data_IF_630813494193
#
_entry.id   IF_630813494193
#
_cell.length_a   1.000
_cell.length_b   1.000
_cell.length_c   1.000
_cell.angle_alpha   90.00
_cell.angle_beta   90.00
_cell.angle_gamma   90.00
#
_symmetry.space_group_name_H-M   'P 1'
#
loop_
_entity.id
_entity.type
_entity.pdbx_description
1 polymer ?
#
# COMPACT_ATOMS: atom_id res chain seq x y z
N UNK A 1 37.57 87.90 3.67
CA UNK A 1 37.58 87.02 4.93
C UNK A 1 36.10 86.49 4.52
N UNK A 2 36.55 85.10 4.53
CA UNK A 2 35.55 84.13 3.95
C UNK A 2 35.65 82.68 5.15
N UNK A 3 34.62 82.74 6.01
CA UNK A 3 34.71 81.55 6.61
C UNK A 3 34.66 80.00 5.73
N UNK A 4 34.53 79.15 6.12
CA UNK A 4 34.39 77.81 5.63
C UNK A 4 33.25 76.84 5.70
N UNK A 5 32.39 76.93 5.22
CA UNK A 5 31.35 75.82 5.85
C UNK A 5 31.27 74.22 5.48
N UNK A 6 31.62 73.98 6.95
CA UNK A 6 31.76 72.34 7.19
C UNK A 6 30.38 71.59 7.48
N UNK A 7 30.11 70.90 6.22
CA UNK A 7 28.94 69.89 5.84
C UNK A 7 29.54 68.47 6.52
N UNK A 8 28.84 68.07 7.64
CA UNK A 8 28.91 67.31 8.36
C UNK A 8 27.61 66.10 7.29
N UNK A 9 28.73 65.05 6.70
CA UNK A 9 27.58 63.97 6.20
C UNK A 9 27.01 63.12 7.53
N UNK A 10 25.71 63.29 6.92
CA UNK A 10 25.31 61.85 8.12
C UNK A 10 25.39 60.32 7.66
N UNK A 11 26.00 60.47 8.94
CA UNK A 11 26.29 58.78 9.39
C UNK A 11 24.86 57.87 8.92
N UNK A 12 24.85 56.87 7.81
CA UNK A 12 23.74 55.83 7.84
C UNK A 12 24.06 54.98 9.11
N UNK A 13 22.90 55.02 9.77
CA UNK A 13 23.20 53.66 10.49
C UNK A 13 23.20 52.37 10.23
N UNK A 14 23.98 51.51 10.09
CA UNK A 14 23.90 50.09 9.52
C UNK A 14 22.62 49.09 9.94
N UNK A 15 21.56 49.46 8.83
CA UNK A 15 20.35 48.47 8.52
C UNK A 15 20.74 46.66 8.98
N UNK A 16 20.63 46.18 9.87
CA UNK A 16 20.31 45.18 10.76
C UNK A 16 19.57 44.65 10.25
N UNK A 17 19.25 44.48 8.94
CA UNK A 17 17.57 43.38 8.59
C UNK A 17 18.76 42.16 7.80
N UNK A 18 19.38 41.75 9.01
CA UNK A 18 20.06 40.62 7.91
C UNK A 18 18.55 39.31 8.09
N UNK A 19 17.63 39.61 6.98
CA UNK A 19 17.04 38.62 6.77
C UNK A 19 17.48 37.02 7.28
N UNK A 20 16.95 36.60 8.13
CA UNK A 20 17.34 34.93 8.57
C UNK A 20 16.91 34.08 7.35
N UNK A 21 18.20 33.67 7.05
CA UNK A 21 17.43 32.96 6.01
C UNK A 21 16.59 31.66 6.53
N UNK A 22 15.59 30.89 5.41
CA UNK A 22 14.81 30.53 6.01
C UNK A 22 15.40 28.96 5.76
N UNK A 23 15.56 28.58 6.94
CA UNK A 23 16.16 27.30 7.18
C UNK A 23 15.51 25.75 7.72
N UNK A 24 15.19 24.83 6.88
CA UNK A 24 14.48 23.70 7.58
C UNK A 24 15.05 23.15 8.87
N UNK A 25 13.66 23.61 9.80
CA UNK A 25 14.24 22.74 11.30
C UNK A 25 14.35 21.39 11.53
N UNK A 26 15.10 20.92 11.62
CA UNK A 26 15.38 19.65 11.83
C UNK A 26 14.90 18.60 13.35
N UNK A 27 15.18 19.80 13.86
CA UNK A 27 14.76 19.07 15.25
C UNK A 27 13.66 19.29 15.63
N UNK A 28 12.82 18.22 15.06
CA UNK A 28 11.59 18.04 15.59
C UNK A 28 11.39 16.99 16.62
N UNK A 29 10.50 16.84 17.64
CA UNK A 29 9.78 16.13 18.35
C UNK A 29 9.59 14.97 18.29
N UNK A 30 10.14 13.90 18.33
CA UNK A 30 9.66 12.39 17.76
C UNK A 30 8.76 11.59 18.88
N UNK A 31 7.59 11.88 18.58
CA UNK A 31 6.49 11.15 19.27
C UNK A 31 5.26 10.98 18.52
N UNK A 32 4.42 9.72 18.75
CA UNK A 32 3.43 9.57 18.15
C UNK A 32 2.19 10.75 18.91
N UNK A 33 1.60 11.12 17.78
CA UNK A 33 0.47 12.02 17.85
C UNK A 33 -0.99 11.12 18.02
N UNK A 34 -0.54 9.84 17.47
CA UNK A 34 -1.85 8.33 17.47
C UNK A 34 -1.38 7.45 17.54
N UNK A 35 -1.38 6.49 18.03
CA UNK A 35 -1.05 4.74 18.28
C UNK A 35 -1.19 4.09 17.35
N UNK A 36 -0.62 2.61 16.85
CA UNK A 36 -1.61 1.55 15.91
C UNK A 36 -2.31 1.67 17.18
N UNK A 37 -3.62 0.99 15.92
CA UNK A 37 -4.84 0.40 16.86
C UNK A 37 -5.51 1.76 17.65
N UNK A 38 -5.43 2.78 18.04
CA UNK A 38 -6.36 3.65 18.32
C UNK A 38 -7.30 4.28 16.95
N UNK A 39 -8.56 5.02 16.95
CA UNK A 39 -9.40 5.25 15.94
C UNK A 39 -9.28 6.89 16.18
N UNK A 40 -9.30 7.98 15.50
CA UNK A 40 -9.37 8.98 15.27
C UNK A 40 -10.92 9.30 14.63
N UNK A 41 -11.87 10.23 15.79
CA UNK A 41 -13.46 9.71 15.35
C UNK A 41 -13.37 10.88 14.32
N UNK A 42 -13.70 10.42 12.77
CA UNK A 42 -14.49 11.45 12.08
C UNK A 42 -15.55 11.63 11.78
N UNK A 43 -16.33 12.38 11.46
CA UNK A 43 -17.80 12.49 10.91
C UNK A 43 -18.15 11.53 9.72
N UNK A 44 -18.04 10.54 9.97
CA UNK A 44 -18.05 9.35 8.88
C UNK A 44 -19.65 8.91 8.84
N UNK A 45 -20.34 8.83 10.04
CA UNK A 45 -21.10 8.25 10.50
C UNK A 45 -21.53 6.79 10.84
N UNK A 46 -20.17 6.19 11.81
CA UNK A 46 -20.01 5.41 11.78
C UNK A 46 -19.57 4.96 13.28
N UNK A 47 -19.98 4.07 14.17
CA UNK A 47 -19.32 4.09 15.26
C UNK A 47 -17.75 3.86 15.53
N UNK A 48 -17.30 4.45 16.53
CA UNK A 48 -16.25 3.98 17.01
C UNK A 48 -15.67 2.48 16.69
N UNK A 49 -16.26 1.96 17.32
CA UNK A 49 -16.01 -0.05 17.38
C UNK A 49 -16.18 -0.12 15.79
N UNK A 50 -16.92 0.23 15.17
CA UNK A 50 -17.26 -0.60 13.60
C UNK A 50 -15.77 0.01 12.62
N UNK A 51 -15.73 1.23 13.62
CA UNK A 51 -14.20 1.74 12.75
C UNK A 51 -13.10 1.06 12.71
N UNK A 52 -13.38 0.65 14.21
CA UNK A 52 -11.85 -0.18 14.65
C UNK A 52 -11.86 -1.62 13.69
N UNK A 53 -12.97 -2.23 13.83
CA UNK A 53 -13.39 -3.53 13.40
C UNK A 53 -12.86 -3.62 11.95
N UNK A 54 -13.57 -3.05 11.36
CA UNK A 54 -12.96 -2.66 10.10
C UNK A 54 -11.85 -2.44 9.58
N UNK A 55 -10.90 -1.41 10.61
CA UNK A 55 -9.63 -1.20 10.59
C UNK A 55 -9.01 -2.05 10.39
N UNK A 56 -9.19 -3.29 11.39
CA UNK A 56 -8.21 -4.44 11.61
C UNK A 56 -8.91 -5.22 10.43
N UNK A 57 -9.87 -5.48 9.89
CA UNK A 57 -9.75 -6.36 8.34
C UNK A 57 -9.11 -5.71 7.61
N UNK A 58 -8.80 -4.35 7.18
CA UNK A 58 -9.05 -4.02 6.44
C UNK A 58 -6.82 -3.87 6.06
N UNK A 59 -6.34 -3.97 7.31
CA UNK A 59 -5.17 -4.25 7.50
C UNK A 59 -4.86 -5.20 7.58
N UNK A 60 -5.51 -6.06 8.16
CA UNK A 60 -5.10 -7.81 7.43
C UNK A 60 -4.76 -8.11 5.86
N UNK A 61 -5.94 -7.58 5.30
CA UNK A 61 -5.97 -7.59 3.47
C UNK A 61 -4.94 -6.62 3.09
N UNK A 62 -4.64 -5.40 3.72
CA UNK A 62 -3.49 -4.67 3.50
C UNK A 62 -1.80 -5.42 3.33
N UNK A 63 -2.05 -5.77 4.20
CA UNK A 63 -0.55 -6.42 4.58
C UNK A 63 -0.32 -7.62 3.35
N UNK A 64 -1.35 -8.79 3.46
CA UNK A 64 -1.58 -9.47 2.39
C UNK A 64 -1.65 -9.43 0.73
N UNK A 65 -1.68 -7.68 0.65
CA UNK A 65 -1.97 -7.56 -1.02
C UNK A 65 -0.78 -6.55 -0.79
N UNK A 66 0.19 -6.47 0.23
CA UNK A 66 1.41 -5.71 0.07
C UNK A 66 2.54 -7.26 -0.24
N UNK A 67 2.18 -7.93 0.86
CA UNK A 67 3.05 -9.26 0.31
C UNK A 67 2.55 -9.91 -0.85
N UNK A 68 1.65 -10.27 -1.77
CA UNK A 68 1.36 -10.32 -2.94
C UNK A 68 2.22 -9.61 -3.91
N UNK A 69 1.78 -8.74 -3.80
CA UNK A 69 2.47 -7.20 -4.43
C UNK A 69 4.38 -7.55 -5.12
N UNK A 70 4.59 -8.17 -3.70
CA UNK A 70 6.39 -8.21 -3.76
C UNK A 70 6.65 -9.64 -4.26
N UNK A 71 6.29 -10.21 -4.15
CA UNK A 71 6.14 -11.32 -4.75
C UNK A 71 5.87 -11.64 -6.10
N UNK A 72 4.52 -10.68 -6.87
CA UNK A 72 4.92 -10.61 -8.07
C UNK A 72 6.21 -9.68 -8.63
N UNK A 73 6.80 -8.89 -8.22
CA UNK A 73 7.86 -8.01 -7.89
C UNK A 73 9.31 -8.98 -8.30
N UNK A 74 8.80 -10.00 -7.26
CA UNK A 74 10.03 -11.26 -7.02
C UNK A 74 9.99 -11.51 -8.20
N UNK A 75 9.14 -13.00 -8.55
CA UNK A 75 8.66 -13.64 -9.63
C UNK A 75 8.85 -13.13 -10.70
N UNK A 76 8.51 -11.48 -11.32
CA UNK A 76 9.35 -10.96 -12.28
C UNK A 76 10.64 -10.98 -12.48
N UNK A 77 11.34 -10.64 -11.66
CA UNK A 77 12.66 -10.31 -12.02
C UNK A 77 12.90 -12.11 -11.91
N UNK A 78 12.69 -13.18 -11.47
CA UNK A 78 13.21 -14.48 -11.54
C UNK A 78 12.71 -15.33 -12.42
N UNK A 79 11.36 -15.01 -13.25
CA UNK A 79 10.67 -16.41 -14.03
C UNK A 79 11.84 -16.26 -15.53
N UNK A 80 12.20 -17.54 -15.94
CA UNK A 80 12.63 -18.17 -16.52
C UNK A 80 12.11 -19.45 -17.64
N UNK A 81 12.48 -19.45 -18.85
CA UNK A 81 12.01 -20.82 -19.53
C UNK A 81 11.39 -20.55 -21.00
N UNK A 82 10.42 -21.05 -21.34
CA UNK A 82 10.06 -21.19 -22.65
C UNK A 82 8.79 -20.12 -22.45
N UNK A 83 7.98 -19.41 -21.71
CA UNK A 83 7.23 -18.92 -21.20
C UNK A 83 7.49 -17.48 -20.77
N UNK A 84 8.68 -17.27 -20.62
CA UNK A 84 9.68 -16.35 -19.79
C UNK A 84 8.34 -14.95 -20.29
N UNK A 85 8.73 -14.52 -21.69
CA UNK A 85 8.60 -13.22 -21.70
C UNK A 85 6.91 -12.64 -21.34
N UNK A 86 6.03 -13.66 -21.73
CA UNK A 86 4.73 -13.91 -21.63
C UNK A 86 4.12 -13.90 -19.74
N UNK A 87 4.71 -14.30 -18.80
CA UNK A 87 4.86 -14.58 -17.43
C UNK A 87 5.39 -13.22 -16.88
N UNK A 88 6.48 -12.35 -17.67
CA UNK A 88 7.31 -11.24 -17.12
C UNK A 88 6.08 -10.06 -17.52
N UNK A 89 5.78 -10.10 -18.60
CA UNK A 89 4.98 -8.92 -18.47
C UNK A 89 3.35 -8.88 -17.84
N UNK A 90 3.17 -10.39 -17.79
CA UNK A 90 1.94 -10.38 -16.85
C UNK A 90 2.12 -10.00 -15.14
N UNK A 91 2.98 -10.66 -14.72
CA UNK A 91 3.56 -10.16 -13.69
C UNK A 91 3.63 -9.02 -13.24
N UNK A 92 4.13 -8.46 -14.27
CA UNK A 92 4.73 -6.84 -13.93
C UNK A 92 3.08 -6.22 -14.22
N UNK A 93 2.18 -6.43 -14.63
CA UNK A 93 1.11 -5.76 -14.90
C UNK A 93 -0.12 -6.44 -13.43
N UNK A 94 0.17 -7.30 -13.15
CA UNK A 94 -0.55 -7.88 -12.18
C UNK A 94 -0.15 -7.39 -10.91
N UNK A 95 1.41 -6.91 -10.82
CA UNK A 95 1.95 -5.90 -9.68
C UNK A 95 1.66 -4.88 -9.83
N UNK A 96 1.17 -3.71 -11.00
CA UNK A 96 0.51 -3.15 -10.65
C UNK A 96 -0.74 -2.75 -10.38
N UNK A 97 -1.37 -4.24 -10.55
CA UNK A 97 -3.10 -3.82 -9.88
C UNK A 97 -2.91 -4.05 -8.68
N UNK A 98 -2.15 -4.62 -8.29
CA UNK A 98 -1.79 -5.22 -6.75
C UNK A 98 -1.52 -3.44 -5.84
N UNK A 99 -0.71 -2.65 -6.62
CA UNK A 99 -0.21 -1.42 -6.17
C UNK A 99 -1.47 -0.46 -6.22
N UNK A 100 -2.48 -0.47 -6.77
CA UNK A 100 -3.32 0.45 -6.76
C UNK A 100 -4.38 -0.11 -5.64
N UNK A 101 -4.64 -1.47 -5.36
CA UNK A 101 -5.30 -2.00 -4.47
C UNK A 101 -5.03 -1.69 -2.81
N UNK A 102 -3.20 -1.42 -2.77
CA UNK A 102 -2.67 -1.24 -1.29
C UNK A 102 -2.63 0.29 -1.31
N UNK A 103 -3.15 0.76 -2.34
CA UNK A 103 -3.27 2.72 -1.63
C UNK A 103 -4.96 2.55 -1.21
N UNK A 104 -5.90 2.25 -1.97
CA UNK A 104 -7.13 1.91 -1.87
C UNK A 104 -7.21 1.41 -0.53
N UNK A 105 -6.74 0.10 0.14
CA UNK A 105 -7.18 -0.41 1.28
C UNK A 105 -6.17 0.81 2.53
N UNK A 106 -4.91 1.08 2.00
CA UNK A 106 -4.53 2.14 3.61
C UNK A 106 -5.47 3.33 3.14
N UNK A 107 -5.50 4.42 2.25
CA UNK A 107 -6.98 5.14 2.07
C UNK A 107 -7.93 4.82 3.04
N UNK A 108 -8.42 3.77 2.91
CA UNK A 108 -9.68 3.64 3.69
C UNK A 108 -9.93 3.51 4.62
N UNK A 109 -8.68 3.10 5.29
CA UNK A 109 -8.01 2.72 6.61
C UNK A 109 -8.23 3.91 7.22
N UNK A 110 -7.62 5.10 6.68
CA UNK A 110 -7.55 6.45 6.78
C UNK A 110 -8.50 7.28 7.06
N UNK A 111 -9.56 6.79 5.83
CA UNK A 111 -11.36 7.35 6.02
C UNK A 111 -12.04 7.00 7.20
N UNK A 112 -11.30 5.87 8.17
CA UNK A 112 -12.49 5.32 9.28
C UNK A 112 -11.52 5.84 10.27
N UNK A 113 -10.62 6.79 10.51
CA UNK A 113 -9.53 7.14 11.39
C UNK A 113 -8.58 6.56 12.18
N UNK A 114 -7.79 5.24 11.26
CA UNK A 114 -6.87 4.44 11.74
C UNK A 114 -5.77 4.68 11.44
N UNK A 115 -5.12 3.90 11.50
CA UNK A 115 -3.25 3.58 10.87
C UNK A 115 -3.25 3.04 10.34
N UNK A 116 -2.54 2.62 8.78
CA UNK A 116 -2.36 1.70 7.42
C UNK A 116 -1.19 1.26 7.70
N UNK A 117 -1.14 0.06 7.93
CA UNK A 117 0.53 -0.73 8.05
C UNK A 117 1.49 -0.33 7.09
N UNK A 118 2.35 -0.03 6.98
CA UNK A 118 3.27 0.33 5.84
C UNK A 118 4.53 -0.59 5.71
N UNK A 119 5.29 -0.49 6.82
CA UNK A 119 6.67 -1.13 6.87
C UNK A 119 6.81 -2.13 6.77
N UNK A 120 7.71 -2.94 6.05
CA UNK A 120 7.93 -4.54 6.00
C UNK A 120 8.36 -5.04 6.63
N UNK A 121 8.74 -4.84 8.14
CA UNK A 121 8.58 -5.34 9.14
C UNK A 121 7.49 -5.70 9.93
N UNK A 122 6.53 -5.16 10.33
CA UNK A 122 4.90 -4.70 10.23
C UNK A 122 4.13 -5.68 9.47
N UNK A 123 4.87 -5.38 7.93
CA UNK A 123 3.78 -6.19 7.17
C UNK A 123 4.22 -7.75 7.49
N UNK A 124 5.63 -8.12 7.43
CA UNK A 124 6.12 -9.56 7.58
C UNK A 124 5.27 -10.14 8.89
N UNK A 125 5.45 -9.43 9.64
CA UNK A 125 4.47 -10.01 11.62
C UNK A 125 3.00 -10.27 11.22
N UNK A 126 2.14 -9.61 10.44
CA UNK A 126 1.12 -9.50 10.05
C UNK A 126 0.42 -10.48 8.88
N UNK A 127 1.24 -10.46 7.81
CA UNK A 127 1.01 -11.20 6.64
C UNK A 127 0.39 -12.52 6.69
N UNK A 128 -0.34 -13.41 6.52
CA UNK A 128 -0.74 -14.52 6.74
C UNK A 128 0.03 -15.13 4.97
N UNK A 129 0.64 -14.54 4.31
CA UNK A 129 0.67 -15.46 3.07
C UNK A 129 2.41 -15.66 3.13
N UNK A 130 2.55 -17.33 3.13
CA UNK A 130 3.86 -17.55 3.34
C UNK A 130 4.57 -17.19 2.43
N UNK A 131 6.12 -17.26 2.91
CA UNK A 131 7.30 -16.47 2.17
C UNK A 131 7.68 -16.85 1.31
N UNK A 132 7.72 -16.54 0.03
CA UNK A 132 8.64 -17.80 -1.36
C UNK A 132 10.16 -17.67 -0.59
N UNK A 133 10.53 -18.86 -1.02
CA UNK A 133 12.35 -18.89 -0.74
C UNK A 133 13.50 -17.89 -1.71
N UNK A 134 14.10 -17.73 -1.19
CA UNK A 134 15.02 -16.19 -1.55
C UNK A 134 15.79 -16.84 -3.27
N UNK A 135 15.83 -17.84 -3.49
CA UNK A 135 16.26 -18.44 -4.53
C UNK A 135 15.11 -18.52 -5.78
N UNK A 136 15.43 -19.03 -6.93
CA UNK A 136 14.77 -18.88 -7.92
C UNK A 136 14.14 -20.37 -8.12
N UNK A 137 12.86 -20.30 -8.58
CA UNK A 137 11.77 -21.85 -8.70
C UNK A 137 11.46 -21.98 -10.05
N UNK A 138 11.18 -22.84 -10.65
CA UNK A 138 10.37 -23.18 -11.57
C UNK A 138 9.23 -22.03 -11.79
N UNK A 139 9.13 -22.05 -13.32
CA UNK A 139 7.49 -20.72 -13.60
C UNK A 139 6.47 -21.94 -12.94
N UNK A 140 5.95 -22.93 -13.00
CA UNK A 140 4.85 -23.60 -12.67
C UNK A 140 4.52 -23.44 -11.06
N UNK A 141 5.58 -23.54 -10.64
CA UNK A 141 5.97 -23.25 -9.05
C UNK A 141 5.83 -21.64 -8.59
N UNK A 142 6.52 -21.41 -9.22
CA UNK A 142 5.77 -19.69 -9.00
C UNK A 142 4.38 -19.62 -9.26
N UNK A 143 3.89 -19.63 -10.36
CA UNK A 143 2.75 -19.62 -10.47
C UNK A 143 1.48 -20.38 -9.31
N UNK A 144 1.95 -21.21 -8.93
CA UNK A 144 1.21 -21.86 -8.09
C UNK A 144 0.95 -21.22 -7.06
N UNK A 145 2.17 -20.55 -6.46
CA UNK A 145 2.35 -19.63 -5.52
C UNK A 145 1.71 -18.42 -4.95
N UNK A 146 1.60 -17.83 -6.04
CA UNK A 146 1.13 -16.67 -6.38
C UNK A 146 -0.54 -16.97 -6.50
N UNK A 147 -1.13 -17.72 -6.99
CA UNK A 147 -2.41 -18.77 -6.93
C UNK A 147 -3.04 -18.50 -5.70
N UNK A 148 -2.07 -18.86 -4.62
CA UNK A 148 -2.15 -19.68 -3.53
C UNK A 148 -2.52 -18.69 -2.54
N UNK A 149 -1.60 -17.76 -2.82
CA UNK A 149 -1.83 -16.04 -2.42
C UNK A 149 -3.06 -15.74 -2.70
N UNK A 150 -3.30 -15.79 -3.82
CA UNK A 150 -5.00 -14.52 -4.68
C UNK A 150 -5.83 -15.23 -3.37
N UNK A 151 -5.45 -17.02 -3.51
CA UNK A 151 -7.05 -17.37 -2.51
C UNK A 151 -6.79 -17.25 -1.45
N UNK A 152 -5.90 -17.20 -0.49
CA UNK A 152 -6.09 -16.63 0.84
C UNK A 152 -6.37 -15.18 1.22
N UNK A 153 -6.12 -14.05 -0.32
CA UNK A 153 -6.72 -13.04 -0.10
C UNK A 153 -8.31 -12.76 -0.57
N UNK A 154 -8.66 -13.73 -1.37
CA UNK A 154 -9.86 -13.74 -1.56
C UNK A 154 -10.61 -14.44 -0.64
N UNK A 155 -10.65 -15.49 -0.11
CA UNK A 155 -10.88 -16.28 1.37
C UNK A 155 -11.17 -14.94 2.31
N UNK A 156 -10.11 -14.35 2.82
CA UNK A 156 -10.39 -13.59 3.76
C UNK A 156 -11.22 -11.91 3.48
N UNK A 157 -10.96 -11.78 2.05
CA UNK A 157 -11.74 -10.72 2.09
C UNK A 157 -13.27 -10.74 1.62
N UNK A 158 -13.58 -12.38 1.59
CA UNK A 158 -15.14 -12.37 1.12
C UNK A 158 -15.63 -12.52 2.95
N UNK A 159 -15.19 -13.28 3.62
CA UNK A 159 -14.94 -13.06 5.23
C UNK A 159 -15.48 -11.55 5.98
N UNK A 160 -14.68 -10.70 5.54
CA UNK A 160 -14.48 -8.88 5.80
C UNK A 160 -15.21 -8.76 4.78
N UNK A 161 -16.11 -8.75 4.07
CA UNK A 161 -17.33 -8.08 3.27
C UNK A 161 -18.42 -8.31 3.90
N UNK A 162 -18.47 -9.48 4.22
CA UNK A 162 -19.76 -10.05 5.59
C UNK A 162 -19.56 -9.30 6.24
N UNK A 163 -18.68 -9.43 7.61
CA UNK A 163 -18.57 -8.76 8.93
C UNK A 163 -18.56 -7.28 8.72
N UNK A 164 -18.24 -6.86 7.86
CA UNK A 164 -18.18 -5.09 7.25
C UNK A 164 -19.44 -4.71 6.97
N UNK A 165 -20.48 -5.62 6.22
CA UNK A 165 -21.79 -5.78 5.67
C UNK A 165 -22.83 -5.43 7.04
N UNK A 166 -22.44 -6.49 7.71
CA UNK A 166 -23.27 -7.12 8.75
C UNK A 166 -22.92 -5.37 9.79
N UNK A 167 -21.88 -4.99 9.88
CA UNK A 167 -21.84 -3.72 10.50
C UNK A 167 -22.21 -2.42 9.51
N UNK A 168 -23.02 -2.56 8.69
CA UNK A 168 -23.53 -1.44 7.87
C UNK A 168 -22.18 -0.72 7.43
N UNK A 169 -21.19 -0.89 7.56
CA UNK A 169 -19.88 -0.27 6.89
C UNK A 169 -19.77 -0.66 4.94
N UNK A 170 -20.64 0.18 4.82
CA UNK A 170 -20.91 0.05 3.43
C UNK A 170 -19.84 0.38 2.48
N UNK A 171 -18.70 1.36 2.81
CA UNK A 171 -17.77 1.78 2.24
C UNK A 171 -16.33 0.61 1.75
N UNK A 172 -16.48 -0.31 3.56
CA UNK A 172 -15.21 -1.17 3.85
C UNK A 172 -16.03 -2.03 2.83
N UNK A 173 -17.47 -2.64 3.16
CA UNK A 173 -17.89 -3.69 2.02
C UNK A 173 -17.55 -3.51 0.65
N UNK A 174 -17.52 -2.23 -0.05
CA UNK A 174 -17.23 -2.05 -1.62
C UNK A 174 -15.80 -2.15 -2.20
N UNK A 175 -15.18 -1.39 -1.31
CA UNK A 175 -13.76 -2.18 -1.15
C UNK A 175 -13.36 -3.34 -1.03
N UNK A 176 -14.32 -4.06 -0.03
CA UNK A 176 -13.81 -5.88 -0.34
C UNK A 176 -13.73 -6.58 -1.56
N UNK A 177 -15.40 -6.21 -1.88
CA UNK A 177 -15.89 -6.57 -2.94
C UNK A 177 -15.26 -6.26 -4.52
N UNK A 178 -15.74 -5.17 -4.24
CA UNK A 178 -15.38 -4.19 -6.16
C UNK A 178 -14.41 -4.05 -6.47
N UNK A 179 -13.21 -4.00 -5.17
CA UNK A 179 -11.72 -3.95 -5.75
C UNK A 179 -10.81 -4.98 -5.46
N UNK A 180 -11.08 -5.44 -3.88
CA UNK A 180 -10.17 -6.80 -3.54
C UNK A 180 -10.24 -7.65 -4.37
N UNK A 181 -11.49 -8.29 -4.26
CA UNK A 181 -12.04 -9.18 -4.75
C UNK A 181 -12.02 -9.22 -6.60
N UNK A 182 -12.44 -8.68 -7.16
CA UNK A 182 -12.65 -8.65 -8.90
C UNK A 182 -11.25 -8.44 -9.19
N UNK A 183 -10.43 -8.03 -8.50
CA UNK A 183 -8.71 -7.53 -8.92
C UNK A 183 -8.42 -9.28 -8.78
N UNK A 184 -8.14 -9.63 -7.59
CA UNK A 184 -7.66 -10.85 -7.45
C UNK A 184 -8.23 -12.43 -7.79
N UNK A 185 -9.87 -12.22 -8.40
CA UNK A 185 -10.54 -13.29 -9.07
C UNK A 185 -9.75 -13.71 -10.43
N UNK A 186 -9.90 -11.75 -11.10
CA UNK A 186 -8.80 -11.83 -12.45
C UNK A 186 -7.70 -12.53 -12.75
N UNK A 187 -7.35 -11.92 -11.47
CA UNK A 187 -5.66 -12.38 -11.65
C UNK A 187 -5.26 -14.29 -11.63
N UNK A 188 -6.30 -14.29 -10.54
CA UNK A 188 -6.41 -15.85 -10.22
C UNK A 188 -6.19 -16.44 -11.91
N UNK A 189 -7.42 -15.86 -12.53
CA UNK A 189 -7.94 -16.47 -13.34
C UNK A 189 -6.59 -16.48 -14.78
N UNK A 190 -5.96 -15.44 -14.67
CA UNK A 190 -4.92 -15.50 -15.87
C UNK A 190 -4.20 -16.52 -15.45
N UNK A 191 -3.08 -16.46 -14.07
CA UNK A 191 -2.50 -17.43 -13.28
C UNK A 191 -2.76 -18.98 -13.80
N UNK A 192 -4.13 -19.46 -13.26
CA UNK A 192 -4.71 -20.67 -13.60
C UNK A 192 -4.67 -21.62 -14.99
N UNK A 193 -4.91 -20.67 -16.11
CA UNK A 193 -4.84 -20.69 -17.41
C UNK A 193 -3.22 -21.10 -18.10
N UNK A 194 -2.48 -21.13 -17.10
CA UNK A 194 -0.91 -21.40 -17.17
C UNK A 194 -0.67 -22.45 -16.80
N UNK A 195 -1.27 -23.53 -16.18
CA UNK A 195 -1.30 -24.55 -15.37
C UNK A 195 -1.97 -25.91 -15.90
N UNK A 196 -3.05 -25.11 -16.74
CA UNK A 196 -3.84 -26.36 -17.52
C UNK A 196 -3.46 -27.30 -18.58
N UNK A 197 -3.13 -28.28 -18.51
CA UNK A 197 -2.74 -29.24 -19.19
C UNK A 197 -3.52 -29.71 -20.85
N UNK A 198 -4.26 -28.32 -21.51
CA UNK A 198 -4.76 -28.34 -22.71
C UNK A 198 -3.86 -29.61 -23.58
N UNK A 199 -4.29 -30.62 -23.65
CA UNK A 199 -4.29 -31.36 -25.11
C UNK A 199 -4.38 -30.62 -26.50
N UNK A 200 -3.04 -30.67 -27.08
CA UNK A 200 -3.23 -30.06 -28.38
C UNK A 200 -4.65 -30.59 -29.28
N UNK A 201 -5.32 -29.24 -29.67
CA UNK A 201 -6.86 -29.53 -30.46
C UNK A 201 -6.40 -30.81 -31.60
N UNK A 202 -6.96 -31.71 -31.33
CA UNK A 202 -6.41 -32.83 -32.38
C UNK A 202 -7.70 -32.55 -33.27
N UNK A 203 -6.93 -31.80 -34.66
CA UNK A 203 -8.01 -31.78 -35.62
C UNK A 203 -8.68 -33.06 -36.74
#
# INVERSE_FOLDING_TARGET
MAMPHSTARPTRAPTTDQQKAVRPNLEQPSHETQKYGEIVKLPNGLSEQVCKDSVALLNQCLADTITLRDMYKKHHWQVVGPTFNQLHLMYDQHHEGQVLLVDILAERIQLLGGIALAMAADIAETTTIERPPRGREPASVQIKRLAEAHESIIIGAREAAEKVGDARDSGSNDVFVSDVLRTNELQVWFLTEHLVAASPVTS
#
